data_IF_816221539028
#
_entry.id   IF_816221539028
#
_cell.length_a   1.000
_cell.length_b   1.000
_cell.length_c   1.000
_cell.angle_alpha   90.00
_cell.angle_beta   90.00
_cell.angle_gamma   90.00
#
_symmetry.space_group_name_H-M   'P 1'
#
loop_
_entity.id
_entity.type
_entity.pdbx_description
1 polymer ?
#
# COMPACT_ATOMS: atom_id res chain seq x y z
N UNK A 1 -16.58 13.80 -3.98
CA UNK A 1 -15.55 13.59 -4.00
C UNK A 1 -14.99 11.75 -3.83
N UNK A 2 -15.85 10.97 -3.46
CA UNK A 2 -16.05 10.15 -3.49
C UNK A 2 -15.79 8.97 -4.68
N UNK A 3 -15.96 9.33 -5.99
CA UNK A 3 -15.81 9.14 -7.24
C UNK A 3 -14.36 9.06 -7.69
N UNK A 4 -13.42 9.84 -7.40
CA UNK A 4 -12.28 10.18 -7.79
C UNK A 4 -11.56 9.26 -6.55
N UNK A 5 -12.06 9.03 -5.71
CA UNK A 5 -11.17 8.75 -4.46
C UNK A 5 -11.32 7.40 -5.07
N UNK A 6 -12.50 6.38 -4.90
CA UNK A 6 -12.85 5.12 -5.56
C UNK A 6 -11.65 4.62 -6.70
N UNK A 7 -11.45 5.65 -7.94
CA UNK A 7 -10.44 5.78 -8.98
C UNK A 7 -9.25 5.44 -8.57
N UNK A 8 -8.43 6.37 -7.68
CA UNK A 8 -7.56 6.79 -7.42
C UNK A 8 -7.06 5.67 -5.77
N UNK A 9 -7.95 5.37 -5.67
CA UNK A 9 -7.48 3.92 -4.38
C UNK A 9 -7.28 2.82 -5.38
N UNK A 10 -8.58 2.31 -5.81
CA UNK A 10 -8.50 0.90 -6.24
C UNK A 10 -7.33 0.91 -7.82
N UNK A 11 -7.73 2.08 -8.55
CA UNK A 11 -6.52 2.10 -9.47
C UNK A 11 -4.52 1.70 -8.81
N UNK A 12 -4.09 2.98 -7.65
CA UNK A 12 -3.76 2.88 -7.02
C UNK A 12 -2.95 1.33 -6.34
N UNK A 13 -3.77 1.04 -5.82
CA UNK A 13 -3.49 -0.58 -5.22
C UNK A 13 -3.25 -1.53 -6.27
N UNK A 14 -3.60 -1.48 -7.41
CA UNK A 14 -3.90 -2.70 -8.62
C UNK A 14 -3.17 -2.47 -10.20
N UNK A 15 -3.30 -0.87 -10.44
CA UNK A 15 -2.47 -0.42 -11.79
C UNK A 15 -0.85 0.26 -11.34
N UNK A 16 -0.49 0.69 -10.33
CA UNK A 16 0.32 1.53 -10.24
C UNK A 16 1.40 0.75 -9.84
N UNK A 17 1.06 -0.23 -9.12
CA UNK A 17 2.17 -1.40 -8.74
C UNK A 17 2.95 -2.03 -9.67
N UNK A 18 2.07 -2.34 -10.93
CA UNK A 18 2.80 -2.88 -12.33
C UNK A 18 3.62 -1.51 -13.02
N UNK A 19 2.94 -0.62 -12.73
CA UNK A 19 3.69 1.15 -13.36
C UNK A 19 5.13 1.15 -12.39
N UNK A 20 5.08 1.11 -11.16
CA UNK A 20 6.26 1.57 -10.82
C UNK A 20 7.29 0.35 -11.00
N UNK A 21 6.67 -0.92 -10.90
CA UNK A 21 7.26 -2.80 -11.30
C UNK A 21 8.13 -2.17 -12.90
N UNK A 22 7.56 -1.68 -13.93
CA UNK A 22 7.92 -1.63 -15.23
C UNK A 22 9.22 -0.54 -15.21
N UNK A 23 9.14 0.84 -14.03
CA UNK A 23 10.23 1.59 -13.97
C UNK A 23 11.96 1.13 -13.23
N UNK A 24 11.14 0.27 -11.99
CA UNK A 24 12.36 -0.20 -11.21
C UNK A 24 12.52 -0.88 -11.58
N UNK A 25 11.71 -2.21 -11.96
CA UNK A 25 12.33 -3.60 -12.51
C UNK A 25 11.90 -4.15 -14.03
N UNK A 26 12.72 -3.29 -14.82
CA UNK A 26 12.72 -3.42 -16.22
C UNK A 26 12.17 -5.11 -16.84
N UNK A 27 13.20 -5.35 -16.41
CA UNK A 27 13.62 -6.83 -17.15
C UNK A 27 12.14 -8.04 -16.91
N UNK A 28 11.89 -7.84 -15.06
CA UNK A 28 10.91 -9.11 -14.88
C UNK A 28 9.75 -7.95 -13.94
N UNK A 29 9.10 -6.84 -15.08
CA UNK A 29 8.27 -5.97 -14.46
C UNK A 29 7.04 -6.86 -13.91
N UNK A 30 6.30 -7.70 -14.92
CA UNK A 30 4.87 -7.94 -14.38
C UNK A 30 5.30 -9.06 -13.49
N UNK A 31 6.50 -9.85 -12.86
CA UNK A 31 6.99 -11.20 -11.86
C UNK A 31 6.74 -9.63 -10.39
N UNK A 32 8.04 -8.84 -10.50
CA UNK A 32 7.80 -7.51 -9.49
C UNK A 32 6.42 -6.74 -9.45
N UNK A 33 5.85 -6.54 -10.65
CA UNK A 33 4.79 -5.64 -9.94
C UNK A 33 3.32 -7.03 -9.42
N UNK A 34 3.56 -8.09 -10.07
CA UNK A 34 2.43 -8.90 -9.15
C UNK A 34 3.24 -9.47 -7.83
N UNK A 35 4.22 -9.31 -7.16
CA UNK A 35 4.42 -8.87 -6.10
C UNK A 35 4.05 -7.97 -5.02
N UNK A 36 4.24 -7.03 -5.72
CA UNK A 36 3.69 -5.67 -5.71
C UNK A 36 2.36 -5.06 -5.22
N UNK A 37 1.92 -5.66 -5.73
CA UNK A 37 -0.30 -5.86 -6.20
C UNK A 37 -0.47 -7.23 -4.63
N UNK A 38 0.55 -7.92 -4.47
CA UNK A 38 0.13 -9.00 -3.46
C UNK A 38 0.56 -8.48 -2.54
N UNK A 39 1.63 -6.75 -2.24
CA UNK A 39 1.18 -6.38 -0.66
C UNK A 39 0.07 -5.88 -0.19
N UNK A 40 -1.20 -5.60 -1.24
CA UNK A 40 -2.33 -5.16 -0.65
C UNK A 40 -2.84 -6.31 0.47
N UNK A 41 -2.25 -7.52 0.26
CA UNK A 41 -2.22 -8.60 1.79
C UNK A 41 -2.39 -7.63 3.28
N UNK A 42 -1.32 -6.83 3.39
CA UNK A 42 -1.28 -5.84 4.44
C UNK A 42 -2.48 -5.46 5.29
N UNK A 43 -3.67 -5.48 4.23
CA UNK A 43 -5.22 -4.87 4.54
C UNK A 43 -6.00 -6.29 5.59
N UNK A 44 -4.98 -7.27 5.72
CA UNK A 44 -5.52 -8.37 6.76
C UNK A 44 -5.80 -7.65 7.80
N UNK A 45 -4.85 -6.97 7.94
CA UNK A 45 -4.47 -6.21 9.54
C UNK A 45 -6.42 -5.60 9.90
N UNK A 46 -6.69 -5.42 8.78
CA UNK A 46 -8.00 -4.66 9.10
C UNK A 46 -9.18 -5.79 9.74
N UNK A 47 -8.88 -6.86 9.57
CA UNK A 47 -9.79 -8.19 10.24
C UNK A 47 -9.36 -7.83 11.54
N UNK A 48 -8.40 -6.75 12.51
CA UNK A 48 -8.47 -6.71 13.50
C UNK A 48 -9.29 -5.29 14.00
N UNK A 49 -9.95 -4.94 13.39
CA UNK A 49 -10.88 -3.59 13.72
C UNK A 49 -12.33 -3.71 14.06
N UNK A 50 -12.72 -3.41 14.61
CA UNK A 50 -14.06 -3.33 14.85
C UNK A 50 -15.27 -2.03 14.76
N UNK A 51 -15.88 -1.78 13.91
CA UNK A 51 -16.10 -2.58 12.40
C UNK A 51 -14.68 -2.59 11.57
N UNK A 52 -15.00 -3.78 11.07
CA UNK A 52 -13.81 -4.01 10.14
C UNK A 52 -13.93 -3.31 8.87
N UNK A 53 -15.28 -2.93 8.60
CA UNK A 53 -15.15 -2.06 7.73
C UNK A 53 -15.93 -0.71 7.99
N UNK A 54 -15.22 0.45 8.28
CA UNK A 54 -15.36 2.01 8.38
C UNK A 54 -14.87 2.65 7.32
N UNK A 55 -15.66 3.22 6.31
CA UNK A 55 -15.80 4.23 5.17
C UNK A 55 -14.94 5.37 5.37
N UNK A 56 -15.31 5.69 6.54
CA UNK A 56 -14.74 7.02 7.43
C UNK A 56 -13.46 7.12 7.88
N UNK A 57 -13.09 6.05 8.29
CA UNK A 57 -11.46 5.69 9.32
C UNK A 57 -10.41 6.08 8.20
N UNK A 58 -9.46 6.55 8.88
CA UNK A 58 -7.98 6.50 8.05
C UNK A 58 -7.35 5.41 8.73
N UNK A 59 -6.79 4.51 7.71
CA UNK A 59 -5.92 3.24 7.98
C UNK A 59 -4.61 3.81 8.65
N UNK A 60 -4.00 4.66 7.92
CA UNK A 60 -2.61 5.10 8.53
C UNK A 60 -2.74 5.45 10.03
N UNK A 61 -1.48 4.58 10.71
CA UNK A 61 -1.51 4.65 12.33
C UNK A 61 -2.71 4.17 13.21
N UNK A 62 -4.02 3.73 12.50
CA UNK A 62 -4.67 2.88 12.90
C UNK A 62 -4.41 1.11 13.11
N UNK A 63 -4.54 1.19 12.03
CA UNK A 63 -4.29 -0.63 12.07
C UNK A 63 -2.26 -1.18 12.31
N UNK A 64 -2.02 -1.96 12.47
CA UNK A 64 -0.52 -2.48 13.04
C UNK A 64 0.44 -2.59 12.29
N UNK A 65 0.19 -3.14 10.91
CA UNK A 65 0.76 -2.91 9.46
C UNK A 65 0.47 -1.36 8.60
N UNK A 66 -0.26 -1.01 8.77
CA UNK A 66 -0.37 1.02 8.16
C UNK A 66 0.34 1.82 9.02
N UNK A 67 1.18 1.36 10.48
CA UNK A 67 1.53 1.88 11.42
C UNK A 67 3.42 2.70 10.76
N UNK A 68 3.63 3.87 11.52
CA UNK A 68 4.70 4.38 11.35
C UNK A 68 6.11 2.86 11.56
N UNK A 69 5.51 2.16 12.52
CA UNK A 69 6.81 0.83 12.42
C UNK A 69 6.85 0.15 11.23
N UNK A 70 5.61 -0.25 10.80
CA UNK A 70 5.57 -0.93 10.18
C UNK A 70 6.04 -0.15 8.72
N UNK A 71 5.96 1.02 8.58
CA UNK A 71 6.56 1.48 7.50
C UNK A 71 7.89 1.41 7.39
N UNK A 72 8.57 2.06 8.87
CA UNK A 72 9.72 1.45 8.51
C UNK A 72 10.62 0.39 8.50
N UNK A 73 9.97 -0.83 8.72
CA UNK A 73 10.24 -1.91 8.67
C UNK A 73 10.13 -2.16 6.94
N UNK A 74 8.94 -1.55 6.55
CA UNK A 74 9.22 -1.75 4.55
C UNK A 74 10.52 -1.32 3.91
N UNK A 75 10.72 -0.02 4.62
CA UNK A 75 12.00 1.00 4.50
C UNK A 75 13.15 0.19 4.51
N UNK A 76 13.40 -0.52 5.79
CA UNK A 76 14.71 -1.27 5.44
C UNK A 76 14.62 -2.45 4.98
N UNK A 77 13.32 -3.55 4.80
CA UNK A 77 13.60 -4.13 3.64
C UNK A 77 14.09 -3.70 2.25
N UNK A 78 13.77 -2.72 1.59
CA UNK A 78 14.62 -2.14 0.65
C UNK A 78 16.36 -2.53 0.19
N UNK A 79 16.69 -2.37 1.41
CA UNK A 79 18.16 -2.40 1.13
C UNK A 79 18.29 -3.53 1.22
N UNK A 80 17.24 -4.84 1.49
CA UNK A 80 17.60 -6.42 1.60
C UNK A 80 17.97 -6.65 0.29
N UNK A 81 19.05 -7.42 -0.30
CA UNK A 81 19.53 -7.69 -1.63
C UNK A 81 18.89 -8.53 -2.64
N UNK A 82 17.44 -9.11 -2.46
CA UNK A 82 16.31 -9.62 -2.42
C UNK A 82 15.63 -9.22 -3.55
N UNK A 83 15.40 -9.67 -4.78
CA UNK A 83 14.68 -8.59 -5.72
C UNK A 83 13.18 -8.61 -4.87
N UNK A 84 12.67 -9.59 -4.56
CA UNK A 84 11.04 -9.72 -4.14
C UNK A 84 10.62 -8.86 -2.99
N UNK A 85 11.76 -9.16 -2.07
CA UNK A 85 11.57 -8.35 -0.91
C UNK A 85 11.97 -6.34 -1.22
N UNK A 86 12.40 -6.31 -2.07
CA UNK A 86 12.14 -5.16 -2.65
C UNK A 86 11.17 -4.57 -3.07
N UNK A 87 10.79 -5.52 -4.16
CA UNK A 87 9.18 -5.72 -4.84
C UNK A 87 7.81 -5.55 -3.76
N UNK A 88 8.14 -6.27 -2.46
CA UNK A 88 6.94 -6.56 -1.56
C UNK A 88 7.51 -5.08 -1.03
N UNK A 89 8.45 -4.60 -0.34
CA UNK A 89 8.60 -3.42 -0.10
C UNK A 89 7.85 -2.29 -0.78
N UNK A 90 8.46 -1.71 -1.77
CA UNK A 90 8.05 -0.95 -2.86
C UNK A 90 6.29 -0.78 -2.90
N UNK A 91 6.29 -2.28 -2.96
CA UNK A 91 4.47 -2.37 -2.83
C UNK A 91 3.78 -1.97 -1.78
N UNK A 92 4.39 -2.52 -0.53
CA UNK A 92 3.82 -1.94 1.17
C UNK A 92 4.06 -0.51 0.98
N UNK A 93 4.82 0.06 0.69
CA UNK A 93 5.18 1.69 0.92
C UNK A 93 4.22 2.20 -0.15
N UNK A 94 3.92 1.80 -1.04
CA UNK A 94 2.94 2.50 -2.34
C UNK A 94 1.55 2.41 -1.96
N UNK A 95 1.35 1.18 -1.35
CA UNK A 95 -0.19 0.82 -0.54
C UNK A 95 -0.15 1.87 0.46
N UNK A 96 0.71 2.21 1.36
CA UNK A 96 0.58 3.56 2.58
C UNK A 96 0.59 4.68 1.73
N UNK A 97 1.15 4.43 0.62
CA UNK A 97 0.79 6.43 0.26
C UNK A 97 -0.54 6.26 -0.58
N UNK A 98 -1.17 5.36 -1.07
CA UNK A 98 -2.44 5.44 -1.89
C UNK A 98 -3.59 5.45 -0.21
N UNK A 99 -3.39 4.78 0.81
CA UNK A 99 -3.78 4.68 1.82
C UNK A 99 -4.35 6.49 2.57
N UNK A 100 -3.13 7.08 2.96
CA UNK A 100 -2.53 8.24 3.24
C UNK A 100 -3.49 9.14 2.26
N UNK A 101 -3.35 9.08 0.90
CA UNK A 101 -3.99 9.84 0.16
C UNK A 101 -5.40 9.88 0.59
N UNK A 102 -6.21 8.21 0.70
CA UNK A 102 -7.46 8.64 1.24
C UNK A 102 -7.64 9.20 2.49
N UNK A 103 -7.40 9.36 3.32
CA UNK A 103 -6.74 10.05 4.61
C UNK A 103 -7.15 11.41 4.32
N UNK A 104 -6.12 11.67 3.76
CA UNK A 104 -6.50 13.31 3.07
C UNK A 104 -7.37 13.46 2.61
N UNK A 105 -8.25 12.72 1.81
CA UNK A 105 -9.51 13.19 1.25
C UNK A 105 -10.38 12.97 1.97
N UNK A 106 -10.78 12.06 2.95
CA UNK A 106 -11.62 12.12 4.23
C UNK A 106 -11.15 13.11 5.40
N UNK A 107 -10.42 13.87 5.07
CA UNK A 107 -9.70 14.86 6.47
C UNK A 107 -9.23 14.50 7.70
N UNK A 108 -8.00 13.61 7.23
CA UNK A 108 -7.11 13.66 8.20
C UNK A 108 -7.63 12.90 9.78
N UNK A 109 -8.50 13.83 10.18
CA UNK A 109 -8.85 13.89 11.54
C UNK A 109 -10.33 12.81 11.68
N UNK A 110 -10.21 11.70 10.61
CA UNK A 110 -11.60 10.89 10.75
C UNK A 110 -11.10 9.49 10.75
#
# INVERSE_FOLDING_TARGET
>A
MAGLQFVLHYAGHWLAPFLIARLVFARDWLRAGAVMAAANLIDLDHLLADPIFDPDRCSIGFHPLHGWLAAGVYVVLLAVPKWWMRAFALGALWHLAVDLGDCGMQGWSR
#
